data_IF_395916510259
#
_entry.id   IF_395916510259
#
_cell.length_a   1.000
_cell.length_b   1.000
_cell.length_c   1.000
_cell.angle_alpha   90.00
_cell.angle_beta   90.00
_cell.angle_gamma   90.00
#
_symmetry.space_group_name_H-M   'P 1'
#
loop_
_entity.id
_entity.type
_entity.pdbx_description
1 polymer ?
#
# COMPACT_ATOMS: atom_id res chain seq x y z
N UNK A 1 14.51 -16.37 -19.07
CA UNK A 1 15.32 -17.40 -19.99
C UNK A 1 15.88 -18.09 -18.85
N UNK A 2 15.91 -19.57 -18.50
CA UNK A 2 16.34 -20.27 -17.61
C UNK A 2 17.68 -20.20 -17.72
N UNK A 3 18.76 -20.14 -16.42
CA UNK A 3 20.17 -20.44 -16.76
C UNK A 3 20.20 -21.99 -15.83
N UNK A 4 20.35 -22.82 -17.16
CA UNK A 4 20.36 -24.04 -16.72
C UNK A 4 21.04 -24.75 -15.41
N UNK A 5 22.38 -23.96 -15.33
CA UNK A 5 23.47 -24.41 -14.52
C UNK A 5 23.31 -23.93 -13.02
N UNK A 6 22.42 -22.74 -13.10
CA UNK A 6 22.25 -21.99 -11.41
C UNK A 6 20.70 -22.64 -11.08
N UNK A 7 19.82 -22.77 -11.80
CA UNK A 7 18.29 -23.56 -11.49
C UNK A 7 17.92 -24.64 -11.10
N UNK A 8 18.67 -25.86 -11.78
CA UNK A 8 18.69 -26.91 -11.41
C UNK A 8 19.40 -27.01 -10.39
N UNK A 9 20.26 -26.69 -9.34
CA UNK A 9 20.98 -26.55 -8.28
C UNK A 9 19.72 -25.99 -7.22
N UNK A 10 18.63 -25.52 -7.49
CA UNK A 10 17.78 -24.85 -6.36
C UNK A 10 16.90 -26.03 -6.11
N UNK A 11 16.04 -26.18 -5.27
CA UNK A 11 14.70 -27.01 -4.55
C UNK A 11 14.29 -27.12 -5.97
N UNK A 12 13.09 -26.15 -6.57
CA UNK A 12 12.52 -25.80 -7.63
C UNK A 12 12.76 -26.24 -8.98
N UNK A 13 13.99 -26.10 -8.98
CA UNK A 13 14.89 -26.32 -10.44
C UNK A 13 14.94 -28.17 -10.55
N UNK A 14 14.87 -28.81 -9.63
CA UNK A 14 14.94 -30.63 -9.10
C UNK A 14 13.89 -31.20 -9.93
N UNK A 15 12.40 -30.45 -9.48
CA UNK A 15 11.18 -30.66 -10.26
C UNK A 15 11.27 -30.86 -11.72
N UNK A 16 10.54 -31.59 -12.54
CA UNK A 16 10.03 -31.90 -13.44
C UNK A 16 9.12 -30.45 -14.54
N UNK A 17 9.52 -29.22 -15.05
CA UNK A 17 9.16 -28.36 -15.84
C UNK A 17 7.51 -28.56 -15.74
N UNK A 18 7.11 -30.03 -15.82
CA UNK A 18 5.51 -29.95 -16.61
C UNK A 18 5.02 -30.22 -15.07
N UNK A 19 5.22 -30.03 -13.87
CA UNK A 19 4.79 -30.72 -12.68
C UNK A 19 4.08 -29.14 -12.39
N UNK A 20 4.77 -28.08 -12.74
CA UNK A 20 4.52 -26.62 -12.14
C UNK A 20 3.35 -26.20 -13.78
N UNK A 21 4.42 -26.44 -14.88
CA UNK A 21 3.98 -25.22 -15.88
C UNK A 21 2.80 -26.37 -16.87
N UNK A 22 2.81 -27.84 -16.58
CA UNK A 22 2.22 -29.02 -17.90
C UNK A 22 2.51 -28.96 -18.67
N UNK A 23 1.98 -28.69 -19.85
CA UNK A 23 2.53 -29.01 -21.34
C UNK A 23 2.89 -30.47 -21.51
N UNK A 24 3.83 -31.04 -22.29
CA UNK A 24 4.32 -31.93 -22.65
C UNK A 24 5.59 -32.35 -22.86
N UNK A 25 6.18 -33.09 -22.06
CA UNK A 25 7.90 -33.39 -22.36
C UNK A 25 8.01 -34.19 -23.78
N UNK A 26 8.77 -32.79 -24.40
CA UNK A 26 9.23 -32.84 -25.77
C UNK A 26 10.58 -31.83 -26.00
N UNK A 27 11.50 -32.57 -26.51
CA UNK A 27 12.51 -31.53 -27.34
C UNK A 27 12.19 -30.56 -28.26
N UNK A 28 11.10 -30.46 -28.94
CA UNK A 28 10.17 -29.68 -29.37
C UNK A 28 9.80 -28.67 -28.88
N UNK A 29 10.10 -27.44 -29.47
CA UNK A 29 9.51 -26.31 -27.70
C UNK A 29 7.60 -25.90 -28.34
N UNK A 30 7.20 -26.52 -29.54
CA UNK A 30 6.11 -25.82 -29.96
C UNK A 30 5.19 -27.11 -29.28
N UNK A 31 5.51 -28.04 -29.18
CA UNK A 31 5.02 -29.77 -28.59
C UNK A 31 5.03 -29.54 -27.15
N UNK A 32 6.13 -29.28 -26.84
CA UNK A 32 6.82 -29.13 -24.81
C UNK A 32 5.34 -27.81 -24.55
N UNK A 33 5.12 -27.04 -24.87
CA UNK A 33 3.79 -25.61 -24.59
C UNK A 33 2.30 -26.08 -25.31
N UNK A 34 1.89 -26.78 -26.00
CA UNK A 34 0.83 -27.44 -25.79
C UNK A 34 0.09 -27.86 -24.69
N UNK A 35 -0.59 -27.01 -24.50
CA UNK A 35 -1.40 -26.83 -22.81
C UNK A 35 -0.42 -26.43 -21.32
N UNK A 36 0.93 -25.52 -22.07
CA UNK A 36 1.57 -24.44 -20.82
C UNK A 36 0.82 -23.89 -19.84
N UNK A 37 0.49 -24.08 -19.00
CA UNK A 37 0.03 -23.12 -17.96
C UNK A 37 1.55 -21.80 -18.11
N UNK A 38 1.63 -20.80 -18.65
CA UNK A 38 2.44 -19.89 -18.16
C UNK A 38 2.12 -18.98 -16.82
N UNK A 39 1.48 -19.28 -16.19
CA UNK A 39 1.45 -18.25 -14.47
C UNK A 39 0.91 -19.31 -13.42
N UNK A 40 1.68 -20.25 -13.38
CA UNK A 40 1.19 -21.40 -12.50
C UNK A 40 1.01 -20.84 -11.02
N UNK A 41 1.56 -19.80 -10.83
CA UNK A 41 1.49 -18.90 -9.42
C UNK A 41 0.09 -18.34 -9.39
N UNK A 42 -0.83 -18.17 -10.38
CA UNK A 42 -1.74 -17.85 -10.34
C UNK A 42 -3.00 -19.13 -9.62
N UNK A 43 -2.51 -20.12 -9.95
CA UNK A 43 -3.26 -21.36 -9.20
C UNK A 43 -2.40 -21.86 -7.60
N UNK A 44 -1.76 -21.09 -7.15
CA UNK A 44 -0.78 -21.10 -5.87
C UNK A 44 -1.27 -22.69 -5.14
N UNK A 45 -2.45 -22.69 -5.27
CA UNK A 45 -2.85 -24.07 -4.31
C UNK A 45 -2.83 -25.40 -4.51
N UNK A 46 -2.55 -25.90 -5.97
CA UNK A 46 -2.68 -26.71 -6.61
C UNK A 46 -0.88 -26.86 -6.73
N UNK A 47 0.01 -25.93 -7.40
CA UNK A 47 1.10 -25.97 -7.81
C UNK A 47 2.17 -25.13 -6.79
N UNK A 48 2.23 -24.83 -4.88
CA UNK A 48 2.47 -24.32 -4.40
C UNK A 48 2.34 -25.16 -3.15
N UNK A 49 1.06 -25.09 -2.56
CA UNK A 49 0.48 -25.30 -1.71
C UNK A 49 1.00 -26.91 -1.07
N UNK A 50 1.55 -27.77 -1.50
CA UNK A 50 2.23 -29.00 -0.99
C UNK A 50 3.47 -28.82 -0.50
N UNK A 51 4.20 -27.53 -0.84
CA UNK A 51 5.58 -27.25 -0.43
C UNK A 51 5.89 -26.61 0.76
N UNK A 52 4.87 -25.61 0.49
CA UNK A 52 4.09 -23.72 0.50
C UNK A 52 2.93 -24.11 1.77
N UNK A 53 2.85 -25.10 2.93
CA UNK A 53 1.74 -25.03 3.38
C UNK A 53 1.26 -24.02 4.04
N UNK A 54 2.32 -23.34 4.89
CA UNK A 54 1.56 -22.60 5.92
C UNK A 54 1.37 -20.65 5.32
N UNK A 55 2.16 -20.67 3.46
CA UNK A 55 2.39 -19.48 3.16
C UNK A 55 0.89 -19.32 2.53
N UNK A 56 0.70 -20.16 1.26
CA UNK A 56 -0.37 -20.85 0.60
C UNK A 56 -1.61 -19.98 1.01
N UNK A 57 -2.00 -20.97 2.04
CA UNK A 57 -3.40 -20.28 2.85
C UNK A 57 -3.35 -19.33 3.24
N UNK A 58 -2.58 -18.44 4.01
CA UNK A 58 -1.98 -17.08 4.37
C UNK A 58 -2.17 -16.15 3.77
N UNK A 59 -1.63 -16.53 2.13
CA UNK A 59 -1.71 -15.47 0.87
C UNK A 59 -2.92 -15.50 0.48
N UNK A 60 -4.06 -16.12 0.78
CA UNK A 60 -5.27 -16.11 0.35
C UNK A 60 -5.94 -14.90 0.65
N UNK A 61 -5.68 -14.39 1.67
CA UNK A 61 -6.42 -13.41 3.02
C UNK A 61 -5.10 -12.25 2.60
N UNK A 62 -4.32 -12.12 1.97
CA UNK A 62 -3.32 -10.83 1.69
C UNK A 62 -3.89 -9.70 0.96
N UNK A 63 -3.73 -8.29 1.02
CA UNK A 63 -4.12 -7.41 0.20
C UNK A 63 -3.51 -7.54 -1.05
N UNK A 64 -2.35 -7.72 -1.00
CA UNK A 64 -1.77 -8.49 -2.64
C UNK A 64 -2.57 -8.70 -3.33
N UNK A 65 -3.52 -9.81 -2.82
CA UNK A 65 -4.21 -10.86 -3.86
C UNK A 65 -5.69 -10.29 -3.55
N UNK A 66 -6.52 -10.18 -2.45
CA UNK A 66 -7.62 -9.65 -2.45
C UNK A 66 -7.97 -8.52 -2.78
N UNK A 67 -7.30 -7.01 -2.67
CA UNK A 67 -7.37 -6.01 -3.30
C UNK A 67 -8.44 -5.10 -2.06
N UNK A 68 -9.31 -5.99 -1.00
CA UNK A 68 -10.15 -5.24 -0.68
C UNK A 68 -10.47 -3.92 0.12
N UNK A 69 -9.19 -3.93 0.05
CA UNK A 69 -8.80 -1.94 0.54
C UNK A 69 -9.64 -1.22 -0.37
N UNK A 70 -9.91 -1.29 -1.83
CA UNK A 70 -10.65 -0.64 -2.78
C UNK A 70 -12.43 -0.86 -2.79
N UNK A 71 -12.47 -1.81 -2.74
CA UNK A 71 -14.16 -2.58 -2.53
C UNK A 71 -14.16 -2.19 -0.78
N UNK A 72 -13.75 -1.69 0.33
CA UNK A 72 -13.86 -1.61 1.58
C UNK A 72 -14.40 -0.02 1.10
N UNK A 73 -13.69 0.80 0.15
CA UNK A 73 -13.94 2.44 0.14
C UNK A 73 -15.05 2.13 -1.20
N UNK A 74 -15.33 1.45 -2.14
CA UNK A 74 -16.13 1.75 -2.49
C UNK A 74 -17.30 1.31 -2.41
N UNK A 75 -17.86 0.66 -1.90
CA UNK A 75 -18.62 -0.09 -1.28
C UNK A 75 -19.79 0.97 0.06
N UNK A 76 -18.57 1.46 0.77
CA UNK A 76 -18.51 2.83 1.56
C UNK A 76 -19.35 3.60 0.68
N UNK A 77 -18.92 4.00 -0.01
CA UNK A 77 -19.25 5.39 -1.37
C UNK A 77 -20.19 4.87 -1.93
N UNK A 78 -20.66 3.73 -1.96
CA UNK A 78 -21.63 2.98 -3.17
C UNK A 78 -23.07 2.49 -2.44
N UNK A 79 -23.67 2.11 -3.16
CA UNK A 79 -24.89 0.93 -3.17
C UNK A 79 -25.01 0.12 -4.03
N UNK A 80 -25.38 -1.38 -3.29
CA UNK A 80 -25.28 -2.90 -3.88
C UNK A 80 -25.43 -2.61 -5.49
N UNK A 81 -26.46 -1.77 -5.97
CA UNK A 81 -27.59 -1.78 -7.01
C UNK A 81 -26.46 -0.79 -8.04
N UNK A 82 -25.48 -0.40 -7.66
CA UNK A 82 -23.76 0.37 -8.63
C UNK A 82 -22.60 -0.60 -8.71
N UNK A 83 -23.03 -2.10 -8.01
CA UNK A 83 -21.62 -2.76 -7.93
C UNK A 83 -21.37 -3.87 -9.16
N UNK A 84 -22.43 -3.77 -10.39
CA UNK A 84 -22.38 -4.26 -11.21
C UNK A 84 -21.54 -3.62 -12.50
N UNK A 85 -21.55 -2.51 -12.52
CA UNK A 85 -20.79 -1.08 -13.23
C UNK A 85 -19.59 -1.23 -12.64
N UNK A 86 -19.45 -0.96 -10.88
CA UNK A 86 -17.84 -0.82 -10.76
C UNK A 86 -17.23 -2.18 -10.58
N UNK A 87 -17.82 -3.20 -10.74
CA UNK A 87 -16.79 -4.33 -10.88
C UNK A 87 -15.94 -4.25 -12.23
N UNK A 88 -17.31 -4.34 -13.16
CA UNK A 88 -16.88 -3.69 -14.62
C UNK A 88 -15.22 -2.85 -14.42
N UNK A 89 -15.72 -1.83 -13.62
CA UNK A 89 -14.67 -0.48 -13.84
C UNK A 89 -13.52 -0.67 -13.29
N UNK A 90 -13.98 -1.89 -11.99
CA UNK A 90 -12.49 -2.01 -11.52
C UNK A 90 -11.62 -2.98 -11.60
N UNK A 91 -12.44 -3.95 -12.86
CA UNK A 91 -11.96 -4.62 -13.41
C UNK A 91 -11.01 -4.45 -14.59
N UNK A 92 -11.33 -3.36 -15.27
CA UNK A 92 -10.81 -2.39 -16.18
C UNK A 92 -9.69 -2.01 -16.04
N UNK A 93 -9.59 -1.19 -14.59
CA UNK A 93 -8.97 0.15 -13.62
C UNK A 93 -8.22 -0.40 -13.08
N UNK A 94 -8.28 -1.57 -12.40
CA UNK A 94 -7.79 -1.03 -10.96
C UNK A 94 -6.95 -2.99 -10.41
N UNK A 95 -7.83 -3.79 -11.17
CA UNK A 95 -7.42 -5.09 -10.73
C UNK A 95 -6.10 -5.43 -11.46
N UNK A 96 -5.65 -4.74 -12.28
CA UNK A 96 -3.62 -5.25 -12.55
C UNK A 96 -2.70 -5.43 -11.65
N UNK A 97 -3.31 -4.55 -10.58
CA UNK A 97 -2.74 -4.38 -9.34
C UNK A 97 -2.29 -5.82 -8.59
N UNK A 98 -2.90 -6.32 -8.57
CA UNK A 98 -3.46 -7.91 -8.51
C UNK A 98 -1.75 -8.33 -8.58
N UNK A 99 -1.40 -9.27 -7.43
CA UNK A 99 -0.14 -10.19 -8.09
C UNK A 99 -0.17 -11.89 -7.48
N UNK A 100 0.81 -12.52 -7.98
CA UNK A 100 0.51 -13.75 -7.38
C UNK A 100 2.09 -14.30 -7.08
N UNK A 101 2.27 -15.16 -6.55
CA UNK A 101 4.03 -15.55 -5.91
C UNK A 101 4.98 -15.78 -7.12
N UNK A 102 5.03 -15.80 -8.14
CA UNK A 102 5.66 -15.29 -9.38
C UNK A 102 5.89 -13.86 -9.64
N UNK A 103 4.67 -13.09 -9.44
CA UNK A 103 5.54 -11.58 -9.81
C UNK A 103 5.64 -10.90 -8.56
N UNK A 104 6.56 -11.54 -7.50
CA UNK A 104 7.14 -11.25 -6.51
C UNK A 104 8.54 -11.89 -6.61
N UNK A 105 8.70 -13.46 -6.70
CA UNK A 105 9.79 -14.11 -6.13
C UNK A 105 10.31 -14.92 -7.91
N UNK A 106 9.62 -14.36 -9.05
CA UNK A 106 10.15 -14.71 -10.02
C UNK A 106 10.58 -14.12 -11.20
N UNK A 107 9.41 -13.22 -11.68
CA UNK A 107 9.18 -11.99 -12.15
C UNK A 107 8.97 -10.63 -11.66
N UNK A 108 9.07 -9.28 -12.35
CA UNK A 108 8.62 -8.18 -12.09
C UNK A 108 6.95 -8.57 -12.19
N UNK A 109 6.14 -7.65 -12.03
CA UNK A 109 4.63 -7.76 -11.90
C UNK A 109 4.47 -7.79 -13.52
N UNK A 110 3.19 -8.01 -13.78
CA UNK A 110 2.60 -8.67 -14.92
C UNK A 110 2.33 -7.06 -15.26
N UNK A 111 1.48 -5.80 -14.96
CA UNK A 111 1.52 -5.04 -14.81
C UNK A 111 2.35 -3.24 -15.61
N UNK A 112 3.39 -4.08 -15.39
CA UNK A 112 4.72 -3.05 -15.73
C UNK A 112 5.22 -3.88 -16.72
N UNK A 113 4.97 -5.16 -17.72
CA UNK A 113 5.15 -5.55 -18.99
C UNK A 113 6.37 -6.92 -18.51
N UNK A 114 6.31 -7.20 -16.99
CA UNK A 114 6.61 -8.73 -16.59
C UNK A 114 8.61 -8.72 -16.93
N UNK A 115 8.53 -10.06 -17.24
CA UNK A 115 9.77 -10.21 -16.79
C UNK A 115 10.77 -11.05 -15.93
N UNK A 116 11.53 -11.66 -16.19
CA UNK A 116 12.18 -12.16 -14.61
C UNK A 116 13.27 -11.40 -14.36
N UNK A 117 13.33 -11.69 -12.72
CA UNK A 117 14.10 -10.88 -12.13
C UNK A 117 15.41 -11.43 -12.04
N UNK A 118 15.86 -12.44 -12.21
CA UNK A 118 17.05 -13.02 -11.90
C UNK A 118 17.14 -14.21 -12.49
N UNK A 119 16.82 -14.68 -13.84
CA UNK A 119 15.80 -15.55 -15.06
C UNK A 119 14.46 -16.37 -13.91
N UNK A 120 14.87 -17.93 -13.90
CA UNK A 120 13.67 -18.41 -13.36
C UNK A 120 13.77 -18.68 -12.50
N UNK A 121 15.06 -18.11 -11.48
CA UNK A 121 15.55 -18.42 -9.86
C UNK A 121 14.51 -17.90 -9.11
N UNK A 122 13.99 -18.47 -8.35
CA UNK A 122 13.05 -18.31 -7.26
C UNK A 122 13.60 -17.46 -6.07
N UNK A 123 13.57 -16.23 -5.84
CA UNK A 123 14.17 -15.08 -4.72
C UNK A 123 13.64 -14.92 -3.81
N UNK A 124 14.12 -15.71 -2.79
CA UNK A 124 13.40 -15.49 -1.32
C UNK A 124 12.98 -14.52 -0.62
N UNK A 125 13.91 -13.14 -0.97
CA UNK A 125 13.61 -12.06 -0.89
C UNK A 125 13.21 -11.45 -2.43
N UNK A 126 11.83 -10.78 -2.52
CA UNK A 126 11.77 -9.61 -3.91
C UNK A 126 12.61 -8.75 -4.25
N UNK A 127 12.85 -8.05 -5.13
CA UNK A 127 13.21 -7.17 -5.27
C UNK A 127 12.65 -5.60 -5.24
N UNK A 128 13.42 -4.39 -4.45
CA UNK A 128 12.79 -3.22 -3.87
C UNK A 128 12.28 -2.51 -4.86
N UNK A 129 13.28 -2.57 -6.34
CA UNK A 129 13.07 -2.09 -7.30
C UNK A 129 12.07 -2.41 -8.67
N UNK A 130 12.50 -3.93 -8.66
CA UNK A 130 11.77 -4.49 -9.70
C UNK A 130 10.43 -4.88 -9.16
N UNK A 131 9.92 -5.52 -8.25
CA UNK A 131 8.44 -6.29 -7.75
C UNK A 131 7.90 -4.90 -6.54
N UNK A 132 8.79 -4.53 -5.74
CA UNK A 132 7.89 -3.13 -5.06
C UNK A 132 7.27 -2.14 -5.53
N UNK A 133 8.34 -1.41 -5.60
CA UNK A 133 8.27 -0.36 -6.57
C UNK A 133 7.60 -0.16 -8.04
N UNK A 134 7.87 -1.92 -8.11
CA UNK A 134 7.41 -1.70 -9.69
C UNK A 134 5.70 -1.27 -9.89
N UNK A 135 4.84 -1.45 -9.00
CA UNK A 135 3.39 -0.92 -8.71
C UNK A 135 3.73 -0.25 -8.13
N UNK A 136 4.12 0.32 -6.42
CA UNK A 136 4.35 1.43 -5.70
C UNK A 136 5.51 2.75 -6.04
N UNK A 137 5.95 2.41 -7.29
CA UNK A 137 7.12 3.15 -7.65
C UNK A 137 6.18 4.92 -7.67
N UNK A 138 5.17 5.06 -8.31
CA UNK A 138 4.90 6.52 -8.54
C UNK A 138 4.88 7.71 -7.28
N UNK A 139 4.01 7.05 -6.19
CA UNK A 139 3.90 7.55 -4.75
C UNK A 139 5.34 7.13 -3.66
N UNK A 140 5.15 5.79 -3.26
CA UNK A 140 5.85 5.26 -1.90
C UNK A 140 7.17 5.21 -2.80
N UNK A 141 7.71 4.61 -3.98
CA UNK A 141 8.65 4.61 -4.21
C UNK A 141 9.91 6.07 -4.55
N UNK A 142 9.05 7.34 -4.79
CA UNK A 142 9.41 8.69 -5.03
C UNK A 142 9.86 9.18 -4.18
N UNK A 143 8.86 9.48 -2.76
CA UNK A 143 8.95 9.53 -1.24
C UNK A 143 10.07 8.44 -0.92
N UNK A 144 10.80 6.96 -0.45
CA UNK A 144 10.98 6.60 0.17
C UNK A 144 12.54 6.97 -0.57
N UNK A 145 12.91 6.37 -2.08
CA UNK A 145 13.91 6.97 -2.65
C UNK A 145 14.65 8.61 -3.36
N UNK A 146 13.68 9.15 -2.11
CA UNK A 146 13.82 10.91 -2.67
C UNK A 146 14.10 11.45 -4.46
N UNK A 147 13.30 10.94 -4.79
CA UNK A 147 12.88 11.40 -6.77
C UNK A 147 11.94 12.64 -6.42
N UNK A 148 11.10 13.07 -5.72
CA UNK A 148 10.98 13.96 -6.16
C UNK A 148 11.30 15.42 -5.37
N UNK A 149 11.44 16.09 -6.47
CA UNK A 149 12.54 17.47 -6.55
C UNK A 149 12.31 17.99 -5.14
N UNK A 150 13.46 18.64 -4.57
CA UNK A 150 13.49 19.34 -3.02
C UNK A 150 13.34 18.25 -2.22
N UNK A 151 12.87 17.07 -2.28
CA UNK A 151 12.75 16.26 -1.20
C UNK A 151 13.68 15.55 -0.82
N UNK A 152 14.76 15.11 -0.02
CA UNK A 152 15.27 13.76 0.36
C UNK A 152 15.02 12.35 0.24
N UNK A 153 15.76 11.32 0.17
CA UNK A 153 15.08 9.98 0.22
C UNK A 153 14.96 10.26 1.98
N UNK A 154 13.98 8.76 2.41
CA UNK A 154 14.07 8.70 3.66
C UNK A 154 15.38 7.95 4.41
N UNK A 155 15.46 8.53 5.65
CA UNK A 155 17.01 8.01 6.30
C UNK A 155 17.39 6.88 6.31
N UNK A 156 16.00 5.91 6.85
CA UNK A 156 15.94 4.40 6.74
C UNK A 156 16.79 4.20 5.06
N UNK A 157 16.25 4.74 4.50
CA UNK A 157 16.62 3.74 2.79
C UNK A 157 18.01 4.52 2.99
N UNK A 158 18.69 6.29 2.73
CA UNK A 158 19.74 6.43 2.52
C UNK A 158 20.89 6.61 3.56
N UNK A 159 20.63 6.53 5.06
CA UNK A 159 21.81 5.98 5.70
C UNK A 159 21.61 4.56 6.23
N UNK A 160 20.54 3.81 6.58
CA UNK A 160 20.43 2.35 6.95
C UNK A 160 20.38 1.62 5.79
N UNK A 161 20.33 1.83 5.10
CA UNK A 161 20.24 1.00 3.56
C UNK A 161 19.39 -0.06 3.80
N UNK A 162 18.26 0.70 4.10
CA UNK A 162 16.85 -0.35 4.32
C UNK A 162 16.13 -0.85 3.03
N UNK A 163 15.41 -1.92 2.75
CA UNK A 163 14.92 -2.11 1.52
C UNK A 163 13.44 -2.37 2.55
N UNK A 164 12.34 -2.51 1.89
CA UNK A 164 10.66 -2.54 2.26
C UNK A 164 10.79 -3.38 3.15
N UNK A 165 11.56 -5.07 2.81
CA UNK A 165 11.27 -5.82 3.46
C UNK A 165 12.23 -5.70 4.75
N UNK A 166 12.64 -5.03 5.59
CA UNK A 166 13.35 -4.37 6.41
C UNK A 166 12.71 -3.93 7.33
N UNK A 167 11.51 -3.15 7.05
CA UNK A 167 10.29 -3.33 8.03
C UNK A 167 8.60 -3.77 7.30
N UNK A 168 8.66 -4.13 6.43
CA UNK A 168 7.59 -4.97 6.05
C UNK A 168 7.87 -6.16 6.00
N UNK A 169 7.37 -7.12 7.01
CA UNK A 169 7.72 -8.10 7.52
C UNK A 169 7.14 -9.43 6.47
N UNK A 170 7.39 -10.54 6.45
CA UNK A 170 6.73 -12.03 5.42
C UNK A 170 5.57 -11.76 5.88
N UNK A 171 5.32 -11.62 7.05
CA UNK A 171 3.78 -11.91 7.46
C UNK A 171 2.50 -10.60 7.23
N UNK A 172 3.40 -9.71 7.20
CA UNK A 172 2.74 -8.46 6.82
C UNK A 172 2.01 -8.87 4.95
N UNK A 173 3.11 -9.02 4.27
CA UNK A 173 3.44 -9.10 3.24
C UNK A 173 2.38 -9.96 2.47
N UNK A 174 2.43 -11.42 2.99
CA UNK A 174 1.51 -12.82 2.90
C UNK A 174 0.40 -12.72 3.61
N UNK A 175 0.21 -12.31 4.43
CA UNK A 175 -1.50 -11.92 5.18
C UNK A 175 -1.43 -12.99 5.91
N UNK A 176 -0.19 -13.28 6.74
CA UNK A 176 -0.09 -14.31 7.82
C UNK A 176 -0.53 -13.43 9.45
N UNK A 177 -0.39 -11.95 9.47
CA UNK A 177 -0.23 -11.33 10.75
C UNK A 177 -1.11 -10.88 11.58
N UNK A 178 -2.67 -12.34 11.52
CA UNK A 178 -3.57 -12.16 12.80
C UNK A 178 -2.70 -12.92 13.77
N UNK A 179 -1.53 -12.14 14.39
CA UNK A 179 -1.44 -12.23 15.81
C UNK A 179 -2.16 -12.20 17.27
N UNK A 180 -3.45 -11.65 17.05
CA UNK A 180 -4.30 -11.65 17.95
C UNK A 180 -4.63 -13.27 18.33
N UNK A 181 -4.89 -14.31 17.17
CA UNK A 181 -5.46 -15.44 17.34
C UNK A 181 -4.52 -16.65 16.44
N UNK A 182 -3.56 -16.67 16.25
CA UNK A 182 -2.11 -17.41 15.97
C UNK A 182 -1.51 -17.87 17.04
N UNK A 183 -1.65 -16.92 17.88
CA UNK A 183 -0.70 -18.00 19.62
C UNK A 183 -1.71 -18.89 20.33
N UNK A 184 -3.42 -18.40 20.36
CA UNK A 184 -4.08 -19.98 21.16
C UNK A 184 -4.59 -20.61 19.92
N UNK A 185 -4.70 -20.32 18.83
CA UNK A 185 -5.77 -21.15 18.15
C UNK A 185 -4.57 -21.58 16.75
N UNK A 186 -4.78 -22.70 16.58
CA UNK A 186 -4.30 -23.52 15.25
C UNK A 186 -4.36 -23.37 14.16
N UNK A 187 -3.48 -23.53 13.15
CA UNK A 187 -4.04 -23.19 11.55
C UNK A 187 -4.76 -23.62 11.03
N UNK A 188 -5.39 -24.68 11.63
CA UNK A 188 -6.69 -25.28 11.20
C UNK A 188 -8.10 -24.60 11.85
N UNK A 189 -7.94 -23.65 13.06
CA UNK A 189 -8.88 -22.87 13.21
C UNK A 189 -8.79 -21.14 13.12
N UNK A 190 -7.99 -20.96 11.96
CA UNK A 190 -7.60 -19.73 11.33
C UNK A 190 -7.93 -20.03 9.92
N UNK A 191 -9.12 -20.82 9.06
CA UNK A 191 -9.14 -21.26 7.90
C UNK A 191 -10.14 -20.24 8.19
N UNK A 192 -10.48 -19.58 6.87
CA UNK A 192 -11.94 -19.14 6.97
C UNK A 192 -12.14 -17.37 7.33
N UNK A 193 -11.13 -16.90 8.02
CA UNK A 193 -10.76 -15.34 8.59
C UNK A 193 -11.24 -14.56 7.44
N UNK A 194 -12.06 -13.38 7.29
CA UNK A 194 -12.40 -12.90 6.14
C UNK A 194 -10.63 -11.80 6.13
N UNK A 195 -10.70 -11.44 4.70
CA UNK A 195 -10.15 -10.68 4.27
C UNK A 195 -9.50 -9.51 5.06
N UNK A 196 -8.42 -8.58 5.22
CA UNK A 196 -8.56 -7.73 5.59
C UNK A 196 -8.83 -6.49 4.88
N UNK A 197 -10.24 -5.70 5.64
CA UNK A 197 -10.58 -4.78 4.78
C UNK A 197 -9.52 -3.62 4.09
N UNK A 198 -8.61 -3.34 4.95
CA UNK A 198 -7.87 -2.32 4.58
C UNK A 198 -6.52 -2.09 5.21
N UNK A 199 -5.37 -1.72 4.41
CA UNK A 199 -4.08 -2.03 4.89
C UNK A 199 -3.86 -1.23 6.02
N UNK A 200 -4.83 -0.65 7.07
CA UNK A 200 -4.49 -0.45 8.11
C UNK A 200 -5.19 -0.39 9.29
N UNK A 201 -6.23 -1.70 8.89
CA UNK A 201 -6.93 -3.11 9.62
C UNK A 201 -5.95 -3.20 10.75
N UNK A 202 -6.28 -3.62 12.15
CA UNK A 202 -5.74 -4.25 13.61
C UNK A 202 -4.26 -3.06 13.55
N UNK A 203 -3.09 -3.49 14.04
CA UNK A 203 -2.54 -3.34 14.58
C UNK A 203 -1.23 -2.22 13.98
N UNK A 204 -0.64 -1.37 14.13
CA UNK A 204 0.24 -0.49 13.51
C UNK A 204 1.40 -1.20 13.44
N UNK A 205 1.54 -1.45 12.12
CA UNK A 205 2.26 -2.47 11.42
C UNK A 205 2.71 -1.71 10.09
N UNK A 206 4.08 -1.67 9.88
CA UNK A 206 5.05 -1.18 10.63
C UNK A 206 5.48 -0.14 11.71
N UNK A 207 5.78 -0.61 13.10
CA UNK A 207 5.47 0.53 13.73
C UNK A 207 6.95 1.38 14.66
N UNK A 208 6.71 2.76 14.17
CA UNK A 208 7.85 2.94 14.73
C UNK A 208 8.55 2.55 15.79
N UNK A 209 8.18 2.12 16.99
CA UNK A 209 8.38 1.63 18.18
C UNK A 209 9.21 0.46 18.05
N UNK A 210 9.14 -0.15 17.14
CA UNK A 210 9.41 -1.65 16.94
C UNK A 210 11.20 -1.36 17.11
N UNK A 211 11.26 -0.50 16.48
CA UNK A 211 12.78 -0.28 16.23
C UNK A 211 13.67 1.29 17.36
N UNK A 212 12.41 1.69 17.53
CA UNK A 212 12.45 2.97 18.11
C UNK A 212 11.94 2.73 19.57
N UNK A 213 12.19 2.00 20.90
CA UNK A 213 11.53 1.48 21.56
C UNK A 213 11.66 2.77 22.86
N UNK A 214 12.59 3.49 22.63
CA UNK A 214 13.39 4.70 23.91
C UNK A 214 12.72 5.66 23.46
N UNK A 215 12.01 5.81 22.25
CA UNK A 215 11.14 7.55 21.89
C UNK A 215 10.17 7.59 22.49
N UNK A 216 9.24 6.42 22.88
CA UNK A 216 8.07 6.50 23.92
C UNK A 216 7.97 6.98 25.41
N UNK A 217 7.54 7.94 25.48
CA UNK A 217 8.24 8.77 26.97
C UNK A 217 9.30 9.62 27.60
N UNK A 218 10.02 9.42 25.85
CA UNK A 218 11.13 10.61 25.95
C UNK A 218 12.25 9.95 26.53
N UNK A 219 12.50 8.75 26.73
CA UNK A 219 13.24 7.59 27.46
C UNK A 219 15.25 7.97 26.48
N UNK A 220 14.62 8.30 25.50
CA UNK A 220 15.86 9.11 24.60
C UNK A 220 16.60 10.12 24.75
N UNK A 221 15.70 11.16 25.72
CA UNK A 221 16.14 12.33 26.01
C UNK A 221 15.93 13.24 25.46
N UNK A 222 14.65 13.57 25.06
CA UNK A 222 14.41 14.40 23.36
C UNK A 222 13.64 14.48 24.34
N UNK A 223 13.09 15.92 25.06
CA UNK A 223 11.60 16.24 25.36
C UNK A 223 10.48 16.80 24.73
N UNK A 224 10.69 16.48 23.17
CA UNK A 224 9.83 16.85 22.43
C UNK A 224 8.78 15.33 22.37
N UNK A 225 9.37 14.00 22.33
CA UNK A 225 9.00 13.23 22.22
C UNK A 225 8.17 12.45 23.77
N UNK A 226 9.08 12.88 24.63
CA UNK A 226 7.86 12.95 26.20
C UNK A 226 6.53 14.14 25.94
N UNK A 227 6.49 15.11 25.26
CA UNK A 227 5.39 15.84 25.47
C UNK A 227 4.15 15.53 24.47
N UNK A 228 4.42 14.89 23.22
CA UNK A 228 3.52 14.83 21.95
C UNK A 228 3.70 13.40 21.82
N UNK A 229 4.13 12.30 22.08
CA UNK A 229 4.01 10.70 21.78
C UNK A 229 2.79 10.31 21.83
N UNK A 230 2.11 10.83 22.73
CA UNK A 230 0.39 10.53 22.56
C UNK A 230 -0.76 10.90 21.89
N UNK A 231 -0.17 11.78 21.75
CA UNK A 231 -1.03 13.17 20.98
C UNK A 231 -0.74 13.05 19.23
N UNK A 232 0.19 12.91 19.00
CA UNK A 232 0.92 12.94 17.74
C UNK A 232 1.76 11.64 16.80
N UNK A 233 1.25 11.34 15.88
CA UNK A 233 1.76 10.44 15.12
C UNK A 233 3.52 10.76 14.70
N UNK A 234 4.09 9.87 14.49
CA UNK A 234 5.40 10.12 14.46
C UNK A 234 5.37 11.17 13.03
N UNK A 235 4.85 10.61 12.41
CA UNK A 235 4.92 11.21 11.04
C UNK A 235 4.92 12.78 10.90
N UNK A 236 4.05 12.84 12.39
CA UNK A 236 3.73 14.22 12.32
C UNK A 236 4.93 15.60 12.64
N UNK A 237 6.19 14.92 12.91
CA UNK A 237 7.35 15.62 13.22
C UNK A 237 8.32 15.12 12.10
N UNK A 238 8.12 13.75 11.58
CA UNK A 238 9.44 12.91 10.63
C UNK A 238 9.08 13.56 9.55
N UNK A 239 7.68 13.80 8.94
CA UNK A 239 7.62 13.69 7.66
C UNK A 239 7.90 14.80 7.10
N UNK A 240 8.06 15.14 5.83
CA UNK A 240 8.58 16.12 5.03
C UNK A 240 7.21 16.06 3.81
N UNK A 241 7.73 17.38 2.75
CA UNK A 241 6.08 16.89 1.74
C UNK A 241 6.01 15.54 1.03
N UNK A 242 4.77 15.61 0.62
CA UNK A 242 5.14 14.41 0.23
C UNK A 242 3.39 14.35 -0.95
N UNK A 243 3.44 13.47 -1.58
CA UNK A 243 2.59 13.35 -3.05
C UNK A 243 0.73 13.75 -2.66
N UNK A 244 0.46 14.56 -2.95
CA UNK A 244 -1.33 14.55 -3.08
C UNK A 244 -1.73 14.92 -4.30
N UNK A 245 -2.93 14.10 -4.62
CA UNK A 245 -3.73 14.09 -6.02
C UNK A 245 -5.34 14.56 -5.87
N UNK A 246 -5.56 15.03 -6.37
CA UNK A 246 -6.99 16.18 -6.46
C UNK A 246 -7.58 15.09 -8.15
N UNK A 247 -8.31 14.35 -7.33
CA UNK A 247 -9.38 13.86 -8.27
C UNK A 247 -8.94 12.98 -9.22
N UNK A 248 -10.23 11.92 -9.66
CA UNK A 248 -9.59 10.55 -11.22
C UNK A 248 -10.30 10.18 -11.57
N UNK A 249 -10.69 10.33 -12.46
CA UNK A 249 -11.42 9.55 -13.89
C UNK A 249 -11.37 8.95 -14.63
N UNK A 250 -11.86 7.73 -14.68
CA UNK A 250 -11.17 6.62 -15.47
C UNK A 250 -12.24 6.46 -16.61
N UNK A 251 -11.75 5.99 -18.29
CA UNK A 251 -12.44 5.57 -19.39
C UNK A 251 -11.68 4.48 -19.82
N UNK A 252 -12.10 4.04 -20.86
CA UNK A 252 -11.66 3.12 -22.06
C UNK A 252 -11.43 4.14 -23.20
N UNK A 253 -10.59 4.12 -23.82
CA UNK A 253 -10.26 4.73 -24.98
C UNK A 253 -11.17 3.92 -26.26
N UNK A 254 -11.58 5.09 -26.98
CA UNK A 254 -12.72 4.23 -28.46
C UNK A 254 -11.89 4.05 -29.38
N UNK A 255 -9.98 4.51 -28.97
CA UNK A 255 -9.45 4.42 -30.64
C UNK A 255 -8.91 2.83 -30.32
N UNK A 256 -8.58 2.73 -28.98
CA UNK A 256 -7.47 1.81 -28.78
C UNK A 256 -7.66 0.41 -27.82
N UNK A 257 -9.15 0.91 -27.37
CA UNK A 257 -9.83 0.13 -26.38
C UNK A 257 -9.08 -0.42 -25.03
N UNK A 258 -8.21 0.58 -25.00
CA UNK A 258 -7.15 0.52 -23.12
C UNK A 258 -7.54 1.49 -22.35
N UNK A 259 -7.85 0.99 -20.80
CA UNK A 259 -7.90 1.67 -20.25
C UNK A 259 -7.06 2.48 -19.88
N UNK A 260 -7.48 3.92 -19.45
CA UNK A 260 -6.83 5.00 -18.82
C UNK A 260 -7.46 5.81 -17.98
N UNK A 261 -6.57 7.09 -16.89
CA UNK A 261 -7.25 7.83 -16.10
C UNK A 261 -6.46 8.68 -16.46
N UNK A 262 -7.42 10.38 -15.78
CA UNK A 262 -7.14 11.23 -15.63
C UNK A 262 -7.06 11.63 -14.12
N UNK A 263 -5.81 12.98 -13.81
CA UNK A 263 -6.13 13.51 -12.55
C UNK A 263 -6.42 14.83 -12.79
N UNK A 264 -7.24 15.74 -11.94
CA UNK A 264 -6.97 17.05 -12.26
C UNK A 264 -5.66 17.70 -11.81
N UNK A 265 -4.89 17.29 -10.68
CA UNK A 265 -3.76 17.96 -9.98
C UNK A 265 -2.75 16.49 -9.39
N UNK A 266 -1.28 16.91 -9.41
CA UNK A 266 -0.65 16.06 -8.24
C UNK A 266 -0.01 17.09 -8.03
N UNK A 267 0.92 17.09 -6.61
CA UNK A 267 1.17 18.39 -6.30
C UNK A 267 1.99 17.79 -4.64
N UNK A 268 3.11 18.19 -4.07
CA UNK A 268 3.55 18.10 -2.64
C UNK A 268 2.73 18.90 -1.93
N UNK A 269 2.62 18.30 -0.68
CA UNK A 269 1.84 18.88 0.94
C UNK A 269 2.22 18.15 1.76
N UNK A 270 2.27 18.93 2.42
CA UNK A 270 2.12 18.55 4.52
C UNK A 270 1.07 19.08 4.98
N UNK A 271 0.01 18.51 5.57
CA UNK A 271 -1.00 18.67 6.37
C UNK A 271 -1.01 17.80 7.58
N UNK A 272 -1.62 18.49 8.80
CA UNK A 272 -1.79 17.92 9.86
C UNK A 272 -3.39 18.15 10.30
N UNK A 273 -3.86 17.19 10.43
CA UNK A 273 -5.45 17.25 10.63
C UNK A 273 -5.94 16.11 11.76
N UNK A 274 -7.07 15.90 11.97
CA UNK A 274 -7.60 14.88 13.07
C UNK A 274 -7.50 13.76 12.29
N UNK A 275 -7.20 12.59 13.41
CA UNK A 275 -7.26 11.16 13.09
C UNK A 275 -8.81 10.71 12.74
N UNK A 276 -8.81 10.18 11.16
CA UNK A 276 -10.27 9.90 10.96
C UNK A 276 -10.53 8.04 11.59
N UNK A 277 -9.30 7.53 11.57
CA UNK A 277 -9.10 6.21 12.17
C UNK A 277 -8.70 5.96 13.60
N UNK A 278 -8.86 7.06 14.66
CA UNK A 278 -8.56 7.35 15.70
C UNK A 278 -9.17 5.94 16.15
N UNK A 279 -8.04 4.85 17.17
CA UNK A 279 -8.81 3.79 17.92
C UNK A 279 -7.49 3.24 18.95
N UNK A 280 -7.61 2.25 19.74
CA UNK A 280 -6.46 1.74 20.66
C UNK A 280 -4.88 1.11 19.39
N UNK A 281 -5.29 0.56 18.15
CA UNK A 281 -4.12 0.76 17.56
C UNK A 281 -3.48 1.73 17.08
N UNK A 282 -4.30 2.95 16.78
CA UNK A 282 -4.26 4.23 16.26
C UNK A 282 -4.53 5.04 17.57
N UNK A 283 -3.78 5.54 18.08
CA UNK A 283 -4.54 6.53 19.46
C UNK A 283 -4.43 7.94 19.53
N UNK A 284 -3.53 8.27 18.38
CA UNK A 284 -3.19 9.61 18.15
C UNK A 284 -4.60 10.54 17.61
N UNK A 285 -4.58 12.06 18.30
CA UNK A 285 -5.15 12.91 18.08
C UNK A 285 -5.25 13.45 17.00
N UNK A 286 -3.69 13.82 16.37
CA UNK A 286 -3.27 14.04 15.43
C UNK A 286 -2.34 13.11 14.59
N UNK A 287 -2.59 13.53 13.00
CA UNK A 287 -2.22 12.58 11.93
C UNK A 287 -1.70 13.75 11.21
N UNK A 288 -0.51 12.78 10.10
CA UNK A 288 -0.48 13.88 8.48
C UNK A 288 -1.61 13.39 7.88
N UNK A 289 -2.26 14.10 6.97
CA UNK A 289 -3.17 13.68 6.24
C UNK A 289 -3.11 14.19 4.93
N UNK A 290 -3.53 12.84 3.51
CA UNK A 290 -3.34 13.19 2.23
C UNK A 290 -4.60 12.97 1.67
N UNK A 291 -4.51 14.20 0.30
CA UNK A 291 -5.38 14.53 -0.44
C UNK A 291 -5.72 12.89 -1.37
N UNK A 292 -6.30 12.58 -1.42
CA UNK A 292 -6.80 11.06 -2.55
C UNK A 292 -7.53 11.61 -3.35
N UNK A 293 -6.96 11.02 -5.05
CA UNK A 293 -7.66 11.47 -6.03
C UNK A 293 -8.86 10.84 -6.14
N UNK A 294 -10.33 11.53 -6.01
CA UNK A 294 -11.77 10.95 -5.82
C UNK A 294 -12.63 12.00 -5.95
N UNK A 295 -13.65 11.82 -6.90
CA UNK A 295 -14.51 12.92 -7.23
C UNK A 295 -15.57 11.95 -7.33
N UNK A 296 -17.25 13.14 -7.00
CA UNK A 296 -18.26 12.67 -6.88
C UNK A 296 -18.72 11.61 -8.76
N UNK A 297 -18.15 11.93 -9.90
CA UNK A 297 -18.26 11.56 -11.03
C UNK A 297 -17.07 10.78 -11.54
N UNK A 298 -16.55 10.39 -10.59
CA UNK A 298 -14.79 9.50 -11.09
C UNK A 298 -15.29 8.44 -12.01
N UNK A 299 -16.48 7.59 -12.05
CA UNK A 299 -17.10 6.60 -12.48
C UNK A 299 -17.97 6.58 -13.65
N UNK A 300 -18.45 7.94 -13.82
CA UNK A 300 -19.14 8.19 -14.51
C UNK A 300 -18.99 8.13 -16.12
N UNK A 301 -18.08 7.23 -16.74
CA UNK A 301 -18.22 6.48 -18.14
C UNK A 301 -18.66 5.24 -18.30
N UNK A 302 -18.94 4.58 -16.39
CA UNK A 302 -19.80 3.58 -16.48
C UNK A 302 -21.29 3.65 -16.25
N UNK A 303 -21.42 4.47 -15.80
CA UNK A 303 -22.63 4.90 -15.17
C UNK A 303 -23.10 6.17 -14.59
N UNK A 304 -24.24 6.90 -14.10
CA UNK A 304 -24.30 8.21 -13.75
C UNK A 304 -24.30 7.65 -12.23
N UNK A 305 -24.48 8.75 -11.35
CA UNK A 305 -23.95 8.46 -10.19
C UNK A 305 -23.41 7.35 -9.07
N UNK A 306 -22.80 6.95 -9.71
CA UNK A 306 -22.20 5.59 -9.05
C UNK A 306 -21.47 5.55 -7.72
N UNK A 307 -21.45 6.88 -7.27
CA UNK A 307 -20.86 7.38 -5.49
C UNK A 307 -21.67 7.99 -4.87
N UNK A 308 -22.93 7.55 -4.80
CA UNK A 308 -23.77 8.34 -3.91
C UNK A 308 -23.80 8.90 -2.26
N UNK A 309 -22.56 7.91 -1.89
CA UNK A 309 -22.51 8.35 -0.66
C UNK A 309 -21.10 8.94 -0.60
N UNK A 310 -21.15 9.62 -1.52
CA UNK A 310 -19.06 10.19 -1.52
C UNK A 310 -18.57 10.81 -0.07
N UNK A 311 -20.27 11.77 0.32
CA UNK A 311 -19.24 12.36 1.99
C UNK A 311 -19.25 11.18 2.77
N UNK A 312 -19.59 9.78 3.12
CA UNK A 312 -19.34 9.00 3.98
C UNK A 312 -18.02 9.00 4.61
N UNK A 313 -17.30 9.14 3.59
CA UNK A 313 -15.57 9.11 3.79
C UNK A 313 -14.85 10.40 3.30
N UNK A 314 -14.20 10.88 4.25
CA UNK A 314 -12.82 11.99 3.54
C UNK A 314 -12.36 11.93 2.67
N UNK A 315 -11.98 12.97 1.89
CA UNK A 315 -10.86 12.81 0.43
C UNK A 315 -9.23 13.16 1.07
N UNK A 316 -9.20 13.91 2.42
CA UNK A 316 -8.20 13.79 3.07
C UNK A 316 -8.13 12.40 4.63
N UNK A 317 -7.34 11.93 3.67
CA UNK A 317 -7.03 10.39 4.58
C UNK A 317 -5.94 10.59 5.26
N UNK A 318 -5.91 9.36 6.37
CA UNK A 318 -4.72 9.00 7.30
C UNK A 318 -3.76 8.65 6.37
N UNK A 319 -2.55 9.07 6.35
CA UNK A 319 -1.32 9.17 5.90
C UNK A 319 -0.08 8.60 6.34
N UNK A 320 0.57 7.50 6.12
CA UNK A 320 2.14 7.26 6.42
C UNK A 320 3.17 7.34 5.28
N UNK A 321 2.87 8.75 5.00
CA UNK A 321 4.28 9.02 4.26
C UNK A 321 5.32 8.36 3.90
N UNK A 322 6.48 8.26 3.15
CA UNK A 322 7.68 7.06 3.35
C UNK A 322 8.98 7.95 3.22
N UNK A 323 8.90 9.12 3.71
CA UNK A 323 10.12 10.33 3.77
C UNK A 323 10.74 10.80 4.89
N UNK A 324 10.71 9.83 6.19
CA UNK A 324 10.99 10.00 6.93
C UNK A 324 12.43 10.74 7.36
N UNK A 325 12.56 12.19 7.85
CA UNK A 325 13.89 12.20 8.12
C UNK A 325 13.89 13.10 9.85
N UNK A 326 15.09 13.14 10.26
CA UNK A 326 15.88 13.49 11.27
C UNK A 326 15.65 14.72 12.36
N UNK A 327 15.90 15.53 10.62
CA UNK A 327 15.56 16.61 11.10
C UNK A 327 14.76 17.43 9.54
N UNK A 328 13.41 17.76 10.18
CA UNK A 328 12.44 18.35 9.79
C UNK A 328 11.82 20.01 9.98
N UNK A 329 11.59 20.56 8.78
CA UNK A 329 10.89 21.79 9.36
C UNK A 329 10.43 22.13 10.42
N UNK A 330 9.11 21.43 11.27
CA UNK A 330 8.66 21.11 11.96
C UNK A 330 9.74 20.45 13.43
N UNK A 331 10.77 20.44 13.40
CA UNK A 331 11.49 20.42 14.36
C UNK A 331 12.51 21.19 14.52
N UNK A 332 12.22 21.98 13.98
CA UNK A 332 13.17 23.25 13.74
C UNK A 332 12.93 24.09 15.45
N UNK A 333 12.09 24.49 15.83
CA UNK A 333 11.75 25.23 17.17
C UNK A 333 10.26 24.78 17.09
N UNK A 334 9.64 25.21 18.71
CA UNK A 334 8.33 25.08 19.03
C UNK A 334 7.69 25.86 17.96
N UNK A 335 7.72 26.87 17.79
CA UNK A 335 6.91 27.94 16.80
C UNK A 335 6.74 27.37 15.11
N UNK A 336 7.83 26.44 15.08
CA UNK A 336 7.54 25.89 13.75
C UNK A 336 6.48 24.90 13.50
N UNK A 337 5.87 24.97 14.65
CA UNK A 337 4.47 23.84 14.71
C UNK A 337 3.71 24.79 15.07
N UNK A 338 3.44 25.12 16.27
CA UNK A 338 2.92 26.38 17.18
C UNK A 338 2.78 27.69 16.98
N UNK A 339 1.52 28.40 16.53
CA UNK A 339 1.34 28.96 15.80
C UNK A 339 0.79 29.12 14.11
N UNK A 340 1.42 28.12 13.98
CA UNK A 340 1.66 27.90 12.29
C UNK A 340 0.92 27.27 11.46
N UNK A 341 -0.41 27.92 11.36
CA UNK A 341 -1.35 27.54 10.79
C UNK A 341 -1.41 27.39 9.25
N UNK A 342 0.09 27.38 8.35
CA UNK A 342 0.17 26.25 7.59
C UNK A 342 0.49 24.70 7.25
N UNK A 343 0.15 24.68 8.21
CA UNK A 343 0.48 22.98 8.36
C UNK A 343 -0.43 22.15 8.92
N UNK A 344 -1.71 23.12 9.15
CA UNK A 344 -3.34 22.31 9.73
C UNK A 344 -4.05 22.18 8.66
N UNK A 345 -4.95 21.57 8.36
CA UNK A 345 -6.02 21.17 7.82
C UNK A 345 -7.17 21.87 8.05
N UNK A 346 -6.84 23.49 8.03
CA UNK A 346 -8.18 24.25 8.43
C UNK A 346 -9.02 24.21 7.22
N UNK A 347 -10.35 24.87 7.80
CA UNK A 347 -11.53 24.60 6.34
C UNK A 347 -11.41 25.37 5.43
N UNK A 348 -10.43 26.94 6.07
CA UNK A 348 -10.31 28.00 3.99
C UNK A 348 -8.71 26.53 3.34
N UNK A 349 -8.73 25.18 3.77
CA UNK A 349 -8.08 24.64 2.78
C UNK A 349 -8.58 23.37 1.91
N UNK A 350 -9.34 23.06 2.69
CA UNK A 350 -10.75 22.37 2.20
C UNK A 350 -11.13 22.70 0.78
N UNK A 351 -11.66 22.15 -0.45
CA UNK A 351 -12.57 22.22 -1.68
C UNK A 351 -13.84 22.50 -0.67
N UNK A 352 -14.46 23.57 -0.70
CA UNK A 352 -16.17 23.77 -0.58
C UNK A 352 -16.79 22.47 -0.99
N UNK A 353 -16.61 22.11 -2.12
CA UNK A 353 -16.97 20.55 -2.71
C UNK A 353 -17.45 19.53 -2.09
N UNK A 354 -15.83 19.47 -0.91
CA UNK A 354 -15.66 18.38 -0.43
C UNK A 354 -15.81 18.49 1.15
N UNK A 355 -16.39 19.66 1.85
CA UNK A 355 -16.39 20.29 2.87
C UNK A 355 -17.39 19.44 3.89
N UNK A 356 -18.20 18.72 3.57
CA UNK A 356 -19.03 18.20 4.63
C UNK A 356 -18.15 16.33 4.42
N UNK A 357 -17.32 15.85 3.81
CA UNK A 357 -16.75 15.07 3.83
C UNK A 357 -15.37 15.08 4.90
N UNK A 358 -15.19 15.83 4.68
CA UNK A 358 -14.07 16.44 5.23
C UNK A 358 -14.35 17.05 6.84
N UNK A 359 -15.63 17.27 7.38
CA UNK A 359 -15.58 17.74 8.37
C UNK A 359 -14.89 17.35 9.93
N UNK A 360 -14.90 16.00 10.15
CA UNK A 360 -14.30 15.07 11.01
C UNK A 360 -12.54 15.57 11.30
N UNK A 361 -11.94 15.76 10.09
CA UNK A 361 -10.73 15.50 10.31
C UNK A 361 -9.89 16.93 10.28
N UNK A 362 -10.73 18.30 9.94
CA UNK A 362 -10.49 19.60 10.01
C UNK A 362 -9.85 19.85 11.49
N UNK A 363 -9.25 20.68 11.41
CA UNK A 363 -8.44 21.79 12.67
C UNK A 363 -8.97 22.50 13.16
N UNK A 364 -9.96 22.63 13.91
CA UNK A 364 -10.91 23.95 13.98
C UNK A 364 -10.14 25.48 15.11
N UNK A 365 -8.95 24.81 15.86
CA UNK A 365 -7.80 25.59 16.46
C UNK A 365 -6.76 24.84 16.24
N UNK A 366 -5.48 26.04 15.77
CA UNK A 366 -4.43 25.53 16.09
C UNK A 366 -3.55 25.74 16.70
N UNK A 367 -2.54 24.79 17.50
CA UNK A 367 -2.11 25.53 18.64
C UNK A 367 -1.07 26.43 18.80
N UNK A 368 -1.59 27.15 19.98
CA UNK A 368 -1.09 29.09 20.59
C UNK A 368 0.89 28.28 20.52
N UNK A 369 1.18 29.79 19.73
CA UNK A 369 2.64 30.12 19.99
C UNK A 369 3.38 29.85 21.47
N UNK A 370 4.27 29.23 21.28
CA UNK A 370 4.77 29.21 22.66
C UNK A 370 5.83 30.41 23.02
N UNK A 371 5.41 30.84 24.10
CA UNK A 371 6.32 32.12 24.72
C UNK A 371 7.96 32.02 24.58
#
# INVERSE_FOLDING_TARGET
>A
MIDAGAFVQTTHGRMDCIECHGGVQSPDKETAHQGLIARPSEDSETFCGECHPNVVPAYQSSLHLTQSGYWTVLDERSTPENHPALEEMFGNHCSSCHTTCGDCHVSQPSSVGGGFVSGHIFQAKPSMTRNCTACHGSRVGKEYLGKNEGVRADVHFRQARMTCVDCHTMDEMHGSQRKDCASCHSPSELFGNPPSPHRYHGEEQPACTDCHSKVVNGLDGVEMHKQHSQDLSCQVCHSVEYTSCDSCHVAVSEDTGNPYFETKASYLTFLIGRNPLQNEARPYEYVVLRHVPVDKDSFSYYGDDLLPNYDALPTWVYATPHNIQLDTPQTETCNACHGNASLFLTADKVNPAEMDANAPVIVESVPEPVP
#
